data_IF_826550373437
#
_entry.id   IF_826550373437
#
_cell.length_a   1.000
_cell.length_b   1.000
_cell.length_c   1.000
_cell.angle_alpha   90.00
_cell.angle_beta   90.00
_cell.angle_gamma   90.00
#
_symmetry.space_group_name_H-M   'P 1'
#
loop_
_entity.id
_entity.type
_entity.pdbx_description
1 polymer ?
#
# COMPACT_ATOMS: atom_id res chain seq x y z
N UNK A 1 6.44 20.44 -9.38
CA UNK A 1 5.13 20.55 -9.20
C UNK A 1 3.74 19.88 -7.90
N UNK A 2 3.35 20.59 -6.91
CA UNK A 2 2.76 20.51 -5.99
C UNK A 2 1.49 20.74 -6.99
N UNK A 3 0.41 19.33 -7.05
CA UNK A 3 -0.72 19.35 -7.38
C UNK A 3 -1.71 20.11 -6.74
N UNK A 4 -1.68 21.42 -6.64
CA UNK A 4 -2.41 22.52 -6.28
C UNK A 4 -3.63 22.13 -7.58
N UNK A 5 -4.72 21.11 -7.35
CA UNK A 5 -6.10 21.19 -7.17
C UNK A 5 -6.81 20.13 -6.94
N UNK A 6 -7.80 19.90 -6.47
CA UNK A 6 -8.87 19.03 -6.26
C UNK A 6 -9.01 18.44 -7.51
N UNK A 7 -7.93 17.36 -8.08
CA UNK A 7 -8.26 16.66 -9.27
C UNK A 7 -8.66 15.22 -8.63
N UNK A 8 -9.93 14.85 -8.64
CA UNK A 8 -10.70 13.57 -8.94
C UNK A 8 -10.07 12.74 -10.27
N UNK A 9 -9.04 11.51 -9.79
CA UNK A 9 -8.58 10.79 -10.83
C UNK A 9 -9.17 10.21 -10.99
N UNK A 10 -9.53 9.45 -12.27
CA UNK A 10 -10.47 8.26 -12.40
C UNK A 10 -9.42 7.29 -12.25
N UNK A 11 -10.36 5.92 -11.91
CA UNK A 11 -9.32 5.06 -11.29
C UNK A 11 -8.54 4.07 -12.26
N UNK A 12 -8.78 4.46 -13.28
CA UNK A 12 -7.76 4.02 -14.33
C UNK A 12 -6.30 5.34 -14.42
N UNK A 13 -6.76 6.41 -14.30
CA UNK A 13 -5.83 7.55 -14.22
C UNK A 13 -5.16 7.48 -12.85
N UNK A 14 -5.77 6.84 -11.47
CA UNK A 14 -4.97 6.43 -10.29
C UNK A 14 -4.10 5.39 -10.07
N UNK A 15 -3.79 4.57 -11.44
CA UNK A 15 -3.36 3.33 -11.39
C UNK A 15 -2.04 3.43 -11.93
N UNK A 16 -1.95 4.93 -12.81
CA UNK A 16 -0.64 5.46 -13.67
C UNK A 16 0.22 5.87 -12.81
N UNK A 17 -0.19 6.30 -11.56
CA UNK A 17 0.42 6.68 -10.30
C UNK A 17 0.90 5.99 -9.46
N UNK A 18 0.76 4.57 -9.35
CA UNK A 18 0.96 3.12 -8.90
C UNK A 18 1.78 2.20 -9.47
N UNK A 19 2.75 1.89 -8.50
CA UNK A 19 3.41 0.89 -8.56
C UNK A 19 3.52 -0.44 -8.19
N UNK A 20 2.48 -1.12 -9.58
CA UNK A 20 2.26 -2.12 -9.35
C UNK A 20 2.92 -3.53 -9.73
N UNK A 21 3.61 -4.10 -8.91
CA UNK A 21 3.91 -5.04 -9.17
C UNK A 21 3.01 -6.73 -8.88
N UNK A 22 3.61 -7.71 -9.90
CA UNK A 22 2.36 -9.41 -10.31
C UNK A 22 3.29 -10.34 -9.99
N UNK A 23 3.08 -10.69 -8.81
CA UNK A 23 4.12 -11.81 -8.62
C UNK A 23 2.92 -13.09 -9.31
N UNK A 24 3.18 -14.37 -9.49
CA UNK A 24 2.70 -15.55 -9.99
C UNK A 24 2.54 -16.37 -8.66
N UNK A 25 3.22 -16.01 -7.41
CA UNK A 25 2.89 -17.01 -6.65
C UNK A 25 2.77 -16.27 -5.35
N UNK A 26 2.79 -16.59 -3.75
CA UNK A 26 2.68 -16.04 -2.85
C UNK A 26 3.65 -16.38 -2.03
N UNK A 27 4.14 -16.91 -2.41
CA UNK A 27 5.93 -17.04 -1.78
C UNK A 27 6.87 -16.78 -2.66
N UNK A 28 6.85 -16.25 -3.87
CA UNK A 28 7.75 -15.20 -4.90
C UNK A 28 7.40 -13.52 -4.22
N UNK A 29 6.11 -13.81 -4.29
CA UNK A 29 5.87 -12.14 -3.68
C UNK A 29 5.94 -12.13 -2.15
N UNK A 30 5.80 -12.83 -1.15
CA UNK A 30 6.74 -13.31 0.28
C UNK A 30 8.05 -12.76 0.40
N UNK A 31 8.83 -13.35 -0.23
CA UNK A 31 10.71 -13.46 -0.82
C UNK A 31 10.39 -12.05 -0.82
N UNK A 32 9.94 -11.47 -2.22
CA UNK A 32 10.34 -10.39 -2.46
C UNK A 32 10.36 -9.09 -1.23
N UNK A 33 9.41 -9.42 -0.39
CA UNK A 33 8.82 -8.31 0.15
C UNK A 33 9.98 -8.04 1.55
N UNK A 34 10.13 -9.72 1.94
CA UNK A 34 11.47 -9.78 3.14
C UNK A 34 12.85 -9.57 2.36
N UNK A 35 13.08 -9.73 1.52
CA UNK A 35 14.19 -8.94 0.78
C UNK A 35 14.45 -7.64 1.12
N UNK A 36 13.08 -7.05 0.58
CA UNK A 36 13.05 -5.53 0.63
C UNK A 36 12.40 -5.00 2.04
N UNK A 37 12.96 -5.79 3.29
CA UNK A 37 13.00 -5.51 4.44
C UNK A 37 11.20 -5.08 5.22
N UNK A 38 10.23 -5.49 3.97
CA UNK A 38 8.66 -5.30 5.39
C UNK A 38 8.74 -6.26 5.95
N UNK A 39 7.95 -5.85 7.25
CA UNK A 39 6.86 -6.90 7.34
C UNK A 39 5.94 -6.66 7.12
N UNK A 40 5.39 -8.12 7.23
CA UNK A 40 4.12 -8.62 6.32
C UNK A 40 3.01 -8.50 7.05
N UNK A 41 2.38 -7.63 7.43
CA UNK A 41 0.57 -7.83 8.24
C UNK A 41 -0.10 -8.44 7.50
N UNK A 42 -0.75 -9.10 7.96
CA UNK A 42 -2.79 -9.83 7.60
C UNK A 42 -3.40 -9.33 8.15
N UNK A 43 -4.28 -8.47 6.81
CA UNK A 43 -5.98 -8.14 7.66
C UNK A 43 -6.42 -9.73 8.04
N UNK A 44 -7.05 -9.59 9.35
CA UNK A 44 -7.99 -10.95 10.09
C UNK A 44 -8.88 -10.41 10.71
N UNK A 45 -10.21 -10.95 10.69
CA UNK A 45 -10.98 -10.57 10.99
C UNK A 45 -11.37 -11.47 12.73
N UNK A 46 -10.51 -12.39 13.09
CA UNK A 46 -10.68 -13.12 14.42
C UNK A 46 -9.93 -12.80 15.67
N UNK A 47 -10.55 -13.19 16.66
CA UNK A 47 -9.69 -12.42 17.82
C UNK A 47 -8.26 -12.65 18.35
N UNK A 48 -7.83 -13.15 17.46
CA UNK A 48 -6.14 -13.07 17.75
C UNK A 48 -5.70 -11.93 17.31
N UNK A 49 -6.04 -11.24 15.57
CA UNK A 49 -5.69 -9.98 15.35
C UNK A 49 -5.55 -9.20 16.02
N UNK A 50 -4.37 -8.34 16.33
CA UNK A 50 -4.19 -6.95 17.14
C UNK A 50 -5.22 -5.51 16.38
N UNK A 51 -5.81 -5.21 17.25
CA UNK A 51 -6.67 -4.11 16.56
C UNK A 51 -5.76 -3.11 16.24
N UNK A 52 -5.81 -2.34 15.10
CA UNK A 52 -5.43 -1.55 14.06
C UNK A 52 -5.14 0.00 15.58
N UNK A 53 -6.24 -0.44 15.83
CA UNK A 53 -6.59 1.07 17.28
C UNK A 53 -6.34 0.82 18.45
N UNK A 54 -5.56 -0.15 18.78
CA UNK A 54 -4.87 -0.37 20.14
C UNK A 54 -3.62 0.74 20.34
N UNK A 55 -4.06 1.83 21.24
CA UNK A 55 -3.13 2.69 21.44
C UNK A 55 -1.57 2.49 21.33
N UNK A 56 -0.77 1.24 21.57
CA UNK A 56 0.72 0.54 21.92
C UNK A 56 1.52 0.28 20.42
N UNK A 57 0.05 0.26 19.35
CA UNK A 57 0.49 -0.09 18.49
C UNK A 57 1.39 0.51 17.26
N UNK A 58 2.44 0.32 17.01
CA UNK A 58 4.11 1.09 16.84
C UNK A 58 3.73 0.32 15.06
N UNK A 59 3.94 1.04 13.76
CA UNK A 59 4.14 0.76 12.81
C UNK A 59 5.96 0.61 12.59
N UNK A 60 6.22 -0.54 11.97
CA UNK A 60 7.40 -0.79 11.94
C UNK A 60 7.99 0.27 10.43
N UNK A 61 9.45 0.23 9.92
CA UNK A 61 9.66 1.07 9.02
C UNK A 61 9.11 0.86 7.50
N UNK A 62 8.69 -0.49 7.49
CA UNK A 62 8.20 -0.65 6.32
C UNK A 62 7.17 -1.93 6.47
N UNK A 63 6.51 -1.65 6.35
CA UNK A 63 4.93 -2.54 6.72
C UNK A 63 4.01 -2.93 4.63
N UNK A 64 4.29 -4.16 4.91
CA UNK A 64 3.58 -4.58 4.19
C UNK A 64 1.99 -4.73 4.42
N UNK A 65 0.78 -3.93 3.99
CA UNK A 65 -0.36 -5.01 4.81
C UNK A 65 -1.16 -5.89 3.31
N UNK A 66 -1.54 -7.25 3.99
CA UNK A 66 -2.15 -7.67 3.23
C UNK A 66 -3.91 -8.07 3.31
N UNK A 67 -4.15 -6.98 2.37
CA UNK A 67 -5.74 -7.51 1.98
C UNK A 67 -6.85 -8.65 1.46
N UNK A 68 -7.71 -9.35 2.33
CA UNK A 68 -8.28 -9.78 1.18
C UNK A 68 -8.63 -11.40 2.03
N UNK A 69 -10.23 -11.66 1.51
CA UNK A 69 -10.87 -13.36 1.96
C UNK A 69 -9.56 -13.91 1.85
N UNK A 70 -9.34 -14.24 3.57
CA UNK A 70 -8.00 -15.33 4.03
C UNK A 70 -6.98 -15.20 3.10
N UNK A 71 -6.06 -13.79 2.99
CA UNK A 71 -4.53 -13.69 3.03
C UNK A 71 -3.89 -15.50 2.76
N UNK A 72 -3.68 -15.96 1.77
CA UNK A 72 -3.56 -17.14 1.18
C UNK A 72 -2.55 -17.46 2.39
N UNK A 73 -2.50 -19.31 2.96
CA UNK A 73 -2.14 -19.72 3.89
C UNK A 73 -0.59 -19.75 4.18
N UNK A 74 -0.19 -19.59 3.20
CA UNK A 74 1.29 -19.31 3.25
C UNK A 74 1.56 -17.67 3.45
N UNK A 75 0.41 -17.27 3.22
CA UNK A 75 0.95 -15.59 3.35
C UNK A 75 0.64 -15.18 5.06
N UNK A 76 -0.66 -16.10 5.71
CA UNK A 76 -0.78 -16.24 6.87
C UNK A 76 0.15 -16.45 7.54
N UNK A 77 0.74 -17.71 7.01
CA UNK A 77 1.56 -18.85 7.96
C UNK A 77 3.09 -17.65 7.73
N UNK A 78 3.43 -16.47 7.41
CA UNK A 78 4.22 -15.86 6.74
C UNK A 78 4.11 -14.60 7.31
N UNK A 79 2.65 -13.89 7.68
CA UNK A 79 2.59 -13.13 8.58
C UNK A 79 3.42 -12.37 9.90
N UNK A 80 4.30 -11.58 10.23
CA UNK A 80 5.05 -11.02 11.28
C UNK A 80 4.06 -10.65 12.27
N UNK A 81 2.70 -9.87 11.87
CA UNK A 81 1.86 -9.60 12.86
C UNK A 81 0.09 -9.91 11.92
N UNK A 82 -0.57 -9.75 12.66
CA UNK A 82 -2.07 -10.40 12.10
C UNK A 82 -3.32 -9.10 12.92
N UNK A 83 -3.94 -8.39 11.83
CA UNK A 83 -4.14 -7.29 12.52
C UNK A 83 -5.75 -7.18 12.33
N UNK A 84 -6.62 -6.37 12.99
CA UNK A 84 -7.62 -6.09 12.55
C UNK A 84 -8.42 -4.61 12.32
N UNK A 85 -9.22 -4.12 11.91
CA UNK A 85 -9.84 -3.12 11.88
C UNK A 85 -11.37 -3.12 12.86
N UNK A 86 -11.75 -2.64 13.99
CA UNK A 86 -13.00 -2.75 14.98
C UNK A 86 -13.87 -2.14 14.03
N UNK A 87 -15.20 -3.10 13.84
CA UNK A 87 -16.16 -3.05 13.34
C UNK A 87 -17.46 -2.73 14.43
N UNK A 88 -18.14 -1.99 14.59
CA UNK A 88 -18.79 -1.48 15.18
C UNK A 88 -20.05 -2.13 15.25
N UNK A 89 -21.09 -2.80 14.88
CA UNK A 89 -22.36 -3.00 15.01
C UNK A 89 -22.83 -4.56 14.29
N UNK A 90 -24.14 -4.88 13.14
CA UNK A 90 -24.21 -6.33 12.95
C UNK A 90 -23.39 -6.91 12.05
N UNK A 91 -22.52 -5.41 11.24
CA UNK A 91 -21.70 -6.48 10.29
C UNK A 91 -20.00 -7.14 10.87
N UNK A 92 -20.67 -8.56 10.09
CA UNK A 92 -19.17 -9.26 10.41
C UNK A 92 -18.08 -8.69 9.51
N UNK A 93 -18.14 -8.07 8.63
CA UNK A 93 -16.87 -7.62 7.30
C UNK A 93 -17.57 -6.50 6.74
N UNK A 94 -16.47 -5.60 6.13
CA UNK A 94 -16.74 -4.63 5.57
C UNK A 94 -16.65 -5.04 4.01
N UNK A 95 -16.66 -4.32 2.73
CA UNK A 95 -16.24 -4.04 1.65
C UNK A 95 -15.20 -4.32 1.33
N UNK A 96 -14.11 -4.93 0.74
CA UNK A 96 -12.66 -5.02 0.60
C UNK A 96 -11.84 -3.97 0.14
N UNK A 97 -13.22 -3.28 -0.64
CA UNK A 97 -12.38 -1.97 -0.97
C UNK A 97 -12.75 -0.76 0.14
N UNK A 98 -13.63 -0.78 0.36
CA UNK A 98 -13.38 -0.03 2.08
C UNK A 98 -12.94 -0.15 2.89
N UNK A 99 -12.98 -1.38 3.38
CA UNK A 99 -12.02 -2.12 4.66
C UNK A 99 -10.23 -1.24 4.18
N UNK A 100 -9.70 -1.47 2.50
CA UNK A 100 -8.67 -1.03 2.26
C UNK A 100 -7.99 0.52 2.61
N UNK A 101 -9.14 1.11 2.10
CA UNK A 101 -8.98 2.52 2.12
C UNK A 101 -9.21 3.10 3.65
N UNK A 102 -10.09 2.82 4.74
CA UNK A 102 -10.10 2.85 5.89
C UNK A 102 -9.10 2.24 6.69
N UNK A 103 -8.08 1.23 6.33
CA UNK A 103 -7.04 0.40 6.87
C UNK A 103 -5.89 1.92 6.30
N UNK A 104 -5.88 1.97 5.36
CA UNK A 104 -4.89 3.14 4.61
C UNK A 104 -4.88 4.32 5.27
N UNK A 105 -6.69 4.86 5.63
CA UNK A 105 -6.73 5.99 6.69
C UNK A 105 -5.91 5.99 8.11
N UNK A 106 -6.08 4.74 8.45
CA UNK A 106 -5.70 4.12 9.93
C UNK A 106 -4.44 4.60 9.98
N UNK A 107 -4.10 3.64 8.92
CA UNK A 107 -1.85 3.83 9.19
C UNK A 107 -1.54 5.29 8.87
N UNK A 108 -2.15 6.62 8.74
CA UNK A 108 -1.69 7.57 8.62
C UNK A 108 -2.05 8.74 9.74
N UNK A 109 -3.25 7.74 10.59
CA UNK A 109 -3.38 7.84 12.26
C UNK A 109 -2.28 7.68 12.94
N UNK A 110 -2.25 6.34 13.11
CA UNK A 110 -0.65 5.86 13.86
C UNK A 110 0.61 6.37 13.66
N UNK A 111 1.13 6.55 12.59
CA UNK A 111 2.02 7.79 11.65
C UNK A 111 1.89 8.86 10.82
N UNK A 112 1.42 9.40 11.22
CA UNK A 112 1.03 10.88 10.10
C UNK A 112 2.51 11.52 9.56
N UNK A 113 3.66 11.29 10.36
CA UNK A 113 5.20 11.48 9.13
C UNK A 113 5.18 10.15 8.24
N UNK A 114 4.30 9.37 8.15
CA UNK A 114 4.45 8.73 6.79
C UNK A 114 3.64 9.66 5.33
N UNK A 115 3.18 10.36 5.76
CA UNK A 115 2.35 11.51 4.74
C UNK A 115 3.75 12.26 3.84
N UNK A 116 3.61 11.80 2.74
CA UNK A 116 4.63 12.25 1.95
C UNK A 116 6.31 12.08 2.12
N UNK A 117 6.59 11.40 3.31
CA UNK A 117 7.53 10.51 3.25
C UNK A 117 8.97 10.31 2.19
N UNK A 118 8.58 10.84 1.36
CA UNK A 118 9.44 10.44 -0.02
C UNK A 118 10.57 11.21 -0.07
N UNK A 119 11.99 10.88 -0.17
CA UNK A 119 13.24 11.66 -0.49
C UNK A 119 13.28 12.52 -1.16
N UNK A 120 13.61 13.42 -1.64
CA UNK A 120 13.87 14.15 -2.98
C UNK A 120 14.55 13.04 -4.37
N UNK A 121 15.30 12.59 -3.74
CA UNK A 121 15.79 11.27 -4.99
C UNK A 121 14.84 9.92 -5.07
N UNK A 122 14.29 9.65 -3.90
CA UNK A 122 13.12 8.41 -4.45
C UNK A 122 12.04 9.43 -5.50
N UNK A 123 11.43 10.37 -4.64
CA UNK A 123 10.58 11.44 -5.50
C UNK A 123 11.13 11.40 -7.11
N UNK A 124 12.15 11.59 -7.01
CA UNK A 124 12.59 11.82 -8.71
C UNK A 124 13.13 10.86 -9.29
N UNK A 125 13.41 9.87 -9.05
CA UNK A 125 13.21 8.22 -9.33
C UNK A 125 11.92 8.11 -9.74
N UNK A 126 10.88 8.02 -9.17
CA UNK A 126 9.49 7.54 -9.22
C UNK A 126 9.11 8.81 -10.67
N UNK A 127 9.08 9.90 -10.34
CA UNK A 127 8.88 10.84 -11.38
C UNK A 127 9.57 10.37 -13.00
N UNK A 128 10.62 10.00 -13.08
CA UNK A 128 11.43 9.73 -13.99
C UNK A 128 10.48 8.50 -14.51
N UNK A 129 10.94 7.55 -13.91
CA UNK A 129 9.54 5.92 -14.10
C UNK A 129 8.03 6.05 -14.36
N UNK A 130 7.47 7.32 -13.88
CA UNK A 130 6.25 7.46 -14.02
C UNK A 130 6.11 8.02 -15.66
N UNK A 131 7.11 9.10 -16.09
CA UNK A 131 7.36 9.81 -17.50
C UNK A 131 7.48 8.64 -18.45
N UNK A 132 7.86 7.96 -18.44
CA UNK A 132 8.43 6.70 -18.87
C UNK A 132 7.69 6.20 -19.86
N UNK A 133 6.45 5.90 -18.81
CA UNK A 133 5.45 4.77 -18.71
C UNK A 133 4.43 5.92 -19.47
N UNK A 134 4.23 7.11 -19.47
CA UNK A 134 3.69 7.78 -20.30
C UNK A 134 4.06 8.28 -21.82
N UNK A 135 5.14 8.39 -21.92
CA UNK A 135 5.45 8.81 -23.28
C UNK A 135 5.33 7.93 -23.94
N UNK A 136 4.19 6.71 -23.82
CA UNK A 136 4.22 5.45 -25.21
C UNK A 136 3.47 6.31 -26.57
N UNK A 137 4.11 6.80 -26.74
CA UNK A 137 3.68 7.35 -28.08
C UNK A 137 4.20 9.11 -28.66
N UNK A 138 5.21 8.54 -29.46
CA UNK A 138 6.17 9.86 -30.33
C UNK A 138 7.08 10.74 -29.85
N UNK A 139 8.51 10.76 -30.44
CA UNK A 139 9.44 11.45 -30.90
C UNK A 139 9.54 12.21 -29.58
N UNK A 140 9.50 12.62 -28.46
CA UNK A 140 10.09 13.50 -27.22
C UNK A 140 10.37 13.23 -26.02
N UNK A 141 10.68 12.34 -25.81
CA UNK A 141 11.35 11.72 -24.56
C UNK A 141 12.83 12.77 -24.14
N UNK A 142 13.59 12.78 -25.05
CA UNK A 142 14.65 13.65 -24.17
C UNK A 142 14.13 14.98 -24.51
N UNK A 143 13.29 16.11 -24.62
CA UNK A 143 13.67 17.08 -24.44
C UNK A 143 12.79 17.55 -23.05
N UNK A 144 12.40 16.97 -22.48
CA UNK A 144 12.04 16.93 -20.91
C UNK A 144 12.81 16.45 -19.77
N UNK A 145 14.31 15.70 -19.95
CA UNK A 145 15.00 15.22 -19.13
C UNK A 145 15.65 16.06 -18.48
N UNK A 146 16.32 17.29 -19.13
CA UNK A 146 17.00 18.35 -18.95
C UNK A 146 16.81 19.11 -17.61
#
# INVERSE_FOLDING_TARGET
>A
MFLDDHVGLSPQEATDWLSIRRFKTSAACIKALRESGYDIWTTELSQEAVSLEAPELKLPERVAIVMGREADGDMIAAADKRVYLPIHGFADSLNLNVATGLIIQRLFFICPEARGAMTKSERSELRNEWYRRMVKGDEKAETFLA
#
